data_IF_862663997481
#
_entry.id   IF_862663997481
#
_cell.length_a   1.000
_cell.length_b   1.000
_cell.length_c   1.000
_cell.angle_alpha   90.00
_cell.angle_beta   90.00
_cell.angle_gamma   90.00
#
_symmetry.space_group_name_H-M   'P 1'
#
loop_
_entity.id
_entity.type
_entity.pdbx_description
1 polymer ?
#
# COMPACT_ATOMS: atom_id res chain seq x y z
N UNK A 1 -3.76 -7.96 66.97
CA UNK A 1 -2.47 -8.89 65.57
C UNK A 1 -2.32 -7.89 64.60
N UNK A 2 -1.04 -7.62 65.29
CA UNK A 2 -0.20 -6.31 64.11
C UNK A 2 -0.02 -7.08 62.96
N UNK A 3 -0.51 -7.28 61.74
CA UNK A 3 0.06 -7.61 60.26
C UNK A 3 0.98 -7.03 60.07
N UNK A 4 2.23 -7.15 60.00
CA UNK A 4 3.44 -6.69 59.54
C UNK A 4 3.18 -5.93 58.22
N UNK A 5 3.56 -4.60 58.54
CA UNK A 5 3.55 -3.92 56.66
C UNK A 5 3.99 -4.25 56.20
N UNK A 6 5.45 -5.16 56.68
CA UNK A 6 6.54 -6.04 55.29
C UNK A 6 5.54 -6.94 55.23
N UNK A 7 4.99 -7.74 55.68
CA UNK A 7 4.33 -8.87 54.79
C UNK A 7 3.42 -8.54 54.12
N UNK A 8 2.54 -7.00 54.05
CA UNK A 8 1.40 -7.09 53.18
C UNK A 8 2.50 -6.21 51.80
N UNK A 9 3.43 -5.70 52.46
CA UNK A 9 4.01 -5.32 51.07
C UNK A 9 4.62 -6.69 50.44
N UNK A 10 5.16 -7.26 50.64
CA UNK A 10 5.53 -8.34 50.13
C UNK A 10 4.62 -9.21 49.40
N UNK A 11 3.15 -9.65 49.83
CA UNK A 11 2.17 -10.29 49.34
C UNK A 11 1.51 -9.09 48.17
N UNK A 12 1.69 -7.70 48.11
CA UNK A 12 1.34 -6.72 47.11
C UNK A 12 2.28 -6.89 46.03
N UNK A 13 3.43 -7.14 46.51
CA UNK A 13 4.74 -6.89 45.46
C UNK A 13 4.18 -8.40 44.44
N UNK A 14 3.74 -9.67 45.38
CA UNK A 14 3.76 -10.85 44.86
C UNK A 14 2.72 -11.02 43.71
N UNK A 15 1.02 -10.35 44.26
CA UNK A 15 0.05 -10.23 43.80
C UNK A 15 -0.05 -9.64 42.50
N UNK A 16 0.16 -8.37 42.67
CA UNK A 16 -0.20 -8.00 41.26
C UNK A 16 1.78 -7.23 40.41
N UNK A 17 2.53 -7.65 41.07
CA UNK A 17 4.21 -7.67 39.74
C UNK A 17 4.32 -9.41 39.84
N UNK A 18 4.33 -9.39 38.42
CA UNK A 18 5.35 -11.00 38.35
C UNK A 18 6.99 -10.54 38.80
N UNK A 19 7.30 -10.77 39.66
CA UNK A 19 8.62 -10.90 40.21
C UNK A 19 9.02 -11.98 39.09
N UNK A 20 10.62 -11.34 38.37
CA UNK A 20 11.33 -12.26 37.71
C UNK A 20 11.38 -12.06 36.01
N UNK A 21 10.56 -11.15 35.91
CA UNK A 21 10.46 -10.45 34.25
C UNK A 21 11.88 -9.96 33.55
N UNK A 22 12.29 -10.38 32.51
CA UNK A 22 13.42 -9.96 31.70
C UNK A 22 13.32 -8.62 31.72
N UNK A 23 12.14 -7.89 31.39
CA UNK A 23 12.05 -6.82 31.54
C UNK A 23 12.41 -5.83 32.84
N UNK A 24 12.59 -5.94 34.20
CA UNK A 24 13.31 -5.52 34.86
C UNK A 24 14.72 -4.98 35.22
N UNK A 25 15.13 -6.02 34.16
CA UNK A 25 16.55 -5.38 33.87
C UNK A 25 16.73 -4.58 33.01
N UNK A 26 17.99 -3.30 33.23
CA UNK A 26 18.00 -1.74 32.91
C UNK A 26 18.25 -1.57 31.54
N UNK A 27 19.16 -2.74 31.01
CA UNK A 27 19.92 -2.55 29.68
C UNK A 27 18.40 -3.47 28.71
N UNK A 28 18.33 -4.15 29.22
CA UNK A 28 17.15 -4.64 27.85
C UNK A 28 16.12 -3.64 28.24
N UNK A 29 15.44 -2.77 29.03
CA UNK A 29 14.10 -1.85 28.79
C UNK A 29 15.28 -0.77 27.90
N UNK A 30 16.32 -0.38 28.17
CA UNK A 30 17.00 0.40 27.44
C UNK A 30 17.35 0.33 26.04
N UNK A 31 17.32 -1.05 25.29
CA UNK A 31 17.74 -1.34 24.27
C UNK A 31 16.18 -1.76 23.61
N UNK A 32 14.87 -2.18 24.22
CA UNK A 32 13.72 -2.44 23.82
C UNK A 32 12.95 -1.32 23.30
N UNK A 33 13.24 -0.13 24.49
CA UNK A 33 12.96 1.45 23.85
C UNK A 33 13.25 2.09 22.89
N UNK A 34 14.68 1.68 23.22
CA UNK A 34 15.30 2.55 21.58
C UNK A 34 14.77 1.52 20.35
N UNK A 35 15.03 0.64 20.61
CA UNK A 35 14.17 -0.03 19.25
C UNK A 35 12.96 0.54 18.78
N UNK A 36 12.15 0.33 19.95
CA UNK A 36 11.00 1.14 19.62
C UNK A 36 10.58 2.19 19.24
N UNK A 37 11.51 2.84 19.41
CA UNK A 37 11.76 4.88 19.09
C UNK A 37 12.08 4.50 17.41
N UNK A 38 13.02 3.87 17.14
CA UNK A 38 13.71 3.64 16.03
C UNK A 38 12.74 2.97 15.02
N UNK A 39 11.89 2.20 15.35
CA UNK A 39 11.01 1.72 14.36
C UNK A 39 9.98 2.72 14.06
N UNK A 40 9.19 3.07 15.24
CA UNK A 40 8.47 4.82 15.27
C UNK A 40 8.73 5.44 14.35
N UNK A 41 10.04 6.11 14.22
CA UNK A 41 11.02 6.97 13.58
C UNK A 41 10.93 6.83 11.92
N UNK A 42 11.27 5.32 11.89
CA UNK A 42 11.62 4.55 10.00
C UNK A 42 10.09 4.38 9.87
N UNK A 43 8.83 3.87 10.29
CA UNK A 43 7.82 3.92 10.21
C UNK A 43 7.43 4.84 9.61
N UNK A 44 6.92 5.79 10.61
CA UNK A 44 5.83 6.64 10.39
C UNK A 44 6.45 7.74 9.35
N UNK A 45 7.83 8.21 9.59
CA UNK A 45 8.45 8.94 8.11
C UNK A 45 8.04 8.47 7.13
N UNK A 46 8.49 6.85 6.71
CA UNK A 46 8.69 6.37 5.61
C UNK A 46 7.25 6.14 4.86
N UNK A 47 6.22 5.58 5.88
CA UNK A 47 4.31 5.93 5.42
C UNK A 47 3.99 7.41 5.24
N UNK A 48 4.69 8.19 5.76
CA UNK A 48 4.25 9.68 5.50
C UNK A 48 4.85 9.59 3.98
N UNK A 49 5.99 9.39 3.92
CA UNK A 49 6.87 9.33 2.29
C UNK A 49 5.89 9.25 1.48
N UNK A 50 5.14 7.97 1.34
CA UNK A 50 4.58 7.12 0.37
C UNK A 50 3.38 8.16 0.41
N UNK A 51 2.50 8.30 1.34
CA UNK A 51 1.78 9.32 1.14
C UNK A 51 1.41 10.13 0.11
N UNK A 52 2.56 11.21 0.89
CA UNK A 52 3.29 12.20 0.28
C UNK A 52 3.63 12.45 -1.40
N UNK A 53 4.01 11.35 -1.84
CA UNK A 53 4.42 11.04 -2.91
C UNK A 53 3.46 10.81 -3.82
N UNK A 54 2.42 9.89 -3.50
CA UNK A 54 1.36 9.11 -4.01
C UNK A 54 0.35 10.48 -4.09
N UNK A 55 0.02 11.17 -2.96
CA UNK A 55 -1.06 12.31 -2.95
C UNK A 55 -0.56 13.73 -3.81
N UNK A 56 0.96 14.29 -3.76
CA UNK A 56 1.11 15.21 -4.40
C UNK A 56 1.62 15.19 -5.75
N UNK A 57 1.83 14.04 -6.82
CA UNK A 57 2.13 13.72 -8.28
C UNK A 57 0.94 12.98 -8.86
N UNK A 58 0.70 13.98 -9.69
CA UNK A 58 -0.24 13.28 -10.80
C UNK A 58 -0.09 11.80 -11.42
N UNK A 59 1.66 11.48 -11.34
CA UNK A 59 2.20 10.59 -12.36
C UNK A 59 2.16 9.47 -11.68
N UNK A 60 1.66 9.43 -10.22
CA UNK A 60 1.85 8.51 -9.53
C UNK A 60 0.47 7.72 -9.17
N UNK A 61 -0.42 8.74 -9.56
CA UNK A 61 -2.18 8.31 -9.32
C UNK A 61 -2.76 6.64 -10.52
N UNK A 62 -1.56 5.89 -10.18
CA UNK A 62 -2.17 4.54 -10.95
C UNK A 62 -2.76 3.72 -9.82
N UNK A 63 -4.01 2.44 -10.11
CA UNK A 63 -4.41 1.86 -9.27
C UNK A 63 -3.88 0.93 -8.06
N UNK A 64 -2.55 0.66 -8.78
CA UNK A 64 -1.84 -0.02 -7.34
C UNK A 64 -1.29 1.14 -6.68
N UNK A 65 -0.68 2.22 -7.03
CA UNK A 65 -0.29 3.21 -6.09
C UNK A 65 -1.33 3.82 -5.00
N UNK A 66 -2.53 3.56 -5.64
CA UNK A 66 -3.78 3.94 -4.57
C UNK A 66 -3.87 2.80 -3.34
N UNK A 67 -3.59 1.49 -3.54
CA UNK A 67 -3.67 0.22 -2.75
C UNK A 67 -2.23 0.72 -1.88
N UNK A 68 -1.06 0.79 -2.83
CA UNK A 68 -0.04 0.95 -1.86
C UNK A 68 -0.13 2.33 -0.84
N UNK A 69 -0.86 3.30 -1.10
CA UNK A 69 -1.29 4.62 -0.09
C UNK A 69 -2.03 3.97 0.96
N UNK A 70 -2.90 3.01 0.38
CA UNK A 70 -4.29 2.54 1.83
C UNK A 70 -3.35 1.54 2.95
N UNK A 71 -2.32 0.83 2.02
CA UNK A 71 -0.73 0.45 2.90
C UNK A 71 -0.43 1.19 3.95
N UNK A 72 0.11 2.22 3.66
CA UNK A 72 0.79 3.67 4.01
C UNK A 72 -0.13 4.16 5.16
N UNK A 73 -1.48 4.60 4.97
CA UNK A 73 -2.69 5.01 5.43
C UNK A 73 -2.47 3.81 7.05
N UNK A 74 -3.18 2.55 6.70
CA UNK A 74 -3.26 1.77 7.27
C UNK A 74 -1.96 1.35 8.27
N UNK A 75 -0.56 1.63 8.00
CA UNK A 75 0.70 1.23 8.73
C UNK A 75 0.60 2.64 9.82
N UNK A 76 0.44 3.88 9.03
CA UNK A 76 0.05 4.98 10.25
C UNK A 76 -1.02 5.02 11.25
N UNK A 77 -1.81 4.08 11.24
CA UNK A 77 -2.89 4.25 11.76
C UNK A 77 -1.96 3.25 13.40
N UNK A 78 -1.59 2.01 12.51
CA UNK A 78 -1.35 1.01 13.89
C UNK A 78 0.09 1.61 14.75
N UNK A 79 1.17 2.52 13.79
CA UNK A 79 2.12 2.60 13.75
C UNK A 79 2.24 4.04 15.49
N UNK A 80 0.58 4.89 15.51
CA UNK A 80 -0.02 6.18 16.07
C UNK A 80 -0.75 5.69 17.08
N UNK A 81 -0.81 4.76 17.03
CA UNK A 81 -1.24 3.61 18.42
C UNK A 81 -0.72 2.72 18.98
N UNK A 82 -0.17 1.63 18.32
CA UNK A 82 0.31 -0.01 19.00
C UNK A 82 1.19 0.32 19.86
N UNK A 83 2.41 0.92 18.23
CA UNK A 83 4.07 1.11 18.56
C UNK A 83 4.22 1.68 20.05
N UNK A 84 3.40 2.72 20.51
CA UNK A 84 4.17 2.97 21.93
C UNK A 84 2.79 3.03 22.84
N UNK A 85 1.60 2.44 22.67
CA UNK A 85 0.84 2.19 23.59
C UNK A 85 0.89 0.59 24.55
N UNK A 86 1.15 -0.51 23.27
CA UNK A 86 1.53 -1.56 23.85
C UNK A 86 2.63 -1.58 24.77
N UNK A 87 3.91 -0.83 24.11
CA UNK A 87 5.16 -0.95 25.39
C UNK A 87 4.93 -0.02 26.67
N UNK A 88 4.19 0.59 26.31
CA UNK A 88 3.76 1.37 27.80
C UNK A 88 2.49 1.21 28.64
N UNK A 89 1.89 0.38 28.23
CA UNK A 89 1.08 -0.67 28.78
C UNK A 89 1.71 -1.68 29.48
N UNK A 90 2.28 -2.39 28.68
CA UNK A 90 3.32 -3.79 29.44
C UNK A 90 4.20 -3.23 30.27
N UNK A 91 5.25 -2.23 30.65
CA UNK A 91 5.98 -1.59 31.34
C UNK A 91 5.65 -1.34 32.17
N UNK A 92 4.20 -0.07 32.18
CA UNK A 92 3.82 -0.07 33.37
C UNK A 92 2.84 -1.39 34.31
N UNK A 93 2.15 -1.99 33.40
CA UNK A 93 1.44 -3.38 34.00
C UNK A 93 0.13 -2.83 34.36
N UNK A 94 -0.16 -1.91 34.39
CA UNK A 94 -2.02 -1.34 34.36
C UNK A 94 -2.10 -0.17 33.12
N UNK A 95 -3.43 -0.41 33.00
CA UNK A 95 -4.19 0.30 31.86
C UNK A 95 -4.12 1.89 32.31
N UNK A 96 -3.79 2.55 31.44
CA UNK A 96 -4.04 4.08 31.76
C UNK A 96 -4.98 5.39 31.18
N UNK A 97 -5.38 4.28 29.78
CA UNK A 97 -5.31 5.07 28.78
C UNK A 97 -7.11 5.24 28.41
N UNK A 98 -7.86 4.73 29.44
CA UNK A 98 -9.34 4.63 29.69
C UNK A 98 -10.06 3.83 28.64
N UNK A 99 -11.61 3.50 29.09
CA UNK A 99 -12.52 3.19 28.38
C UNK A 99 -12.10 3.04 26.95
N UNK A 100 -12.33 3.97 26.04
CA UNK A 100 -12.03 4.01 24.40
C UNK A 100 -10.98 3.35 23.82
N UNK A 101 -9.55 3.67 24.56
CA UNK A 101 -8.77 2.70 24.06
C UNK A 101 -8.27 1.57 24.25
N UNK A 102 -8.96 1.15 25.32
CA UNK A 102 -9.28 -0.46 25.80
C UNK A 102 -10.14 -0.94 24.49
N UNK A 103 -10.96 -1.13 24.06
CA UNK A 103 -11.91 -1.23 23.21
C UNK A 103 -11.12 -0.70 21.81
N UNK A 104 -10.54 0.54 21.24
CA UNK A 104 -10.44 0.91 20.36
C UNK A 104 -8.67 0.42 19.84
N UNK A 105 -7.92 -0.20 20.58
CA UNK A 105 -6.40 -0.46 20.64
C UNK A 105 -6.41 -1.71 19.71
N UNK A 106 -7.04 -2.59 20.00
CA UNK A 106 -7.65 -4.33 19.75
C UNK A 106 -7.78 -3.83 18.10
N UNK A 107 -9.10 -3.39 17.97
CA UNK A 107 -9.64 -2.40 16.87
C UNK A 107 -8.68 -2.32 15.71
N UNK A 108 -7.83 -1.14 16.34
CA UNK A 108 -6.98 -0.53 15.11
C UNK A 108 -5.97 -1.53 14.76
N UNK A 109 -5.57 -1.69 15.73
CA UNK A 109 -4.37 -2.98 15.21
C UNK A 109 -4.71 -3.93 14.68
N UNK A 110 -5.94 -5.25 15.03
CA UNK A 110 -6.36 -6.22 13.96
C UNK A 110 -6.84 -6.06 13.22
N UNK A 111 -7.53 -4.41 12.89
CA UNK A 111 -8.25 -4.13 11.64
C UNK A 111 -6.63 -3.67 10.60
N UNK A 112 -5.48 -3.27 11.03
CA UNK A 112 -4.68 -2.39 10.18
C UNK A 112 -4.29 -4.11 9.34
N UNK A 113 -3.90 -5.07 10.47
CA UNK A 113 -3.19 -6.52 9.85
C UNK A 113 -4.20 -6.64 8.80
N UNK A 114 -5.43 -6.54 8.76
CA UNK A 114 -6.36 -7.61 7.97
C UNK A 114 -6.46 -6.52 6.69
N UNK A 115 -6.37 -4.92 7.04
CA UNK A 115 -6.62 -4.12 5.96
C UNK A 115 -5.10 -4.49 4.84
N UNK A 116 -4.58 -4.72 5.42
CA UNK A 116 -3.04 -4.65 4.97
C UNK A 116 -2.57 -5.71 4.23
N UNK A 117 -3.14 -7.19 4.54
CA UNK A 117 -2.86 -8.47 3.77
C UNK A 117 -4.09 -8.47 2.91
N UNK A 118 -5.32 -7.94 3.12
CA UNK A 118 -6.47 -8.38 2.07
C UNK A 118 -6.35 -7.19 1.10
N UNK A 119 -5.30 -5.66 1.18
CA UNK A 119 -4.55 -5.04 0.13
C UNK A 119 -3.38 -5.76 -0.38
N UNK A 120 -2.90 -6.40 0.30
CA UNK A 120 -1.75 -7.20 -0.74
C UNK A 120 -2.32 -8.42 -1.46
N UNK A 121 -3.60 -9.24 -1.43
CA UNK A 121 -4.18 -9.73 -2.35
C UNK A 121 -5.02 -9.19 -3.29
N UNK A 122 -5.36 -7.93 -2.99
CA UNK A 122 -6.01 -7.28 -3.91
C UNK A 122 -4.57 -7.20 -5.23
N UNK A 123 -3.30 -5.93 -4.58
CA UNK A 123 -2.73 -6.49 -5.53
C UNK A 123 -1.92 -6.95 -6.64
N UNK A 124 -2.41 -8.64 -5.72
CA UNK A 124 -1.80 -9.66 -6.68
C UNK A 124 -2.85 -9.79 -7.58
N UNK A 125 -3.95 -10.09 -7.18
CA UNK A 125 -4.97 -9.94 -8.03
C UNK A 125 -4.98 -8.96 -9.17
N UNK A 126 -5.18 -7.22 -8.94
CA UNK A 126 -5.09 -6.68 -9.98
C UNK A 126 -3.86 -7.04 -10.78
N UNK A 127 -2.78 -7.61 -10.77
CA UNK A 127 -1.66 -7.69 -11.13
C UNK A 127 -1.81 -8.94 -12.16
N UNK A 128 -2.68 -10.26 -11.68
CA UNK A 128 -2.84 -11.10 -12.58
C UNK A 128 -4.04 -10.50 -13.65
N UNK A 129 -4.69 -9.99 -13.10
CA UNK A 129 -5.41 -9.32 -14.67
C UNK A 129 -4.89 -8.53 -15.54
N UNK A 130 -4.42 -7.69 -15.27
CA UNK A 130 -3.36 -6.54 -16.13
C UNK A 130 -2.35 -7.53 -16.74
N UNK A 131 -1.41 -8.95 -16.03
CA UNK A 131 -0.53 -9.05 -17.09
C UNK A 131 -1.02 -9.89 -18.08
N UNK A 132 -2.01 -10.75 -17.05
CA UNK A 132 -2.49 -12.63 -18.17
C UNK A 132 -3.29 -12.28 -18.50
N UNK A 133 -4.79 -11.60 -18.23
CA UNK A 133 -6.29 -11.44 -18.68
C UNK A 133 -6.32 -10.30 -19.84
N UNK A 134 -5.70 -9.11 -19.56
CA UNK A 134 -5.79 -7.68 -20.67
C UNK A 134 -4.53 -7.88 -21.66
N UNK A 135 -3.77 -8.96 -21.07
CA UNK A 135 -2.57 -9.54 -22.84
C UNK A 135 -3.62 -10.15 -23.56
N UNK A 136 -4.74 -10.84 -22.86
CA UNK A 136 -5.02 -11.85 -24.20
C UNK A 136 -6.67 -11.13 -24.60
N UNK A 137 -6.91 -9.92 -24.20
CA UNK A 137 -8.18 -9.17 -24.26
C UNK A 137 -7.77 -7.95 -24.46
N UNK A 138 -6.45 -7.56 -25.37
CA UNK A 138 -6.09 -6.31 -26.19
C UNK A 138 -7.44 -5.17 -26.96
N UNK A 139 -8.58 -5.84 -26.12
CA UNK A 139 -9.73 -4.99 -27.37
C UNK A 139 -11.13 -4.38 -26.38
N UNK A 140 -10.57 -4.88 -24.99
CA UNK A 140 -11.97 -4.45 -24.50
C UNK A 140 -11.45 -3.73 -23.10
N UNK A 141 -10.84 -2.50 -23.40
CA UNK A 141 -10.91 -0.91 -22.37
C UNK A 141 -11.65 -1.00 -21.23
N UNK A 142 -11.29 -2.15 -20.55
CA UNK A 142 -11.84 -1.60 -19.03
C UNK A 142 -10.77 -1.93 -17.94
N UNK A 143 -9.80 -1.05 -18.26
CA UNK A 143 -9.07 -0.94 -16.76
C UNK A 143 -9.81 -0.87 -15.57
N UNK A 144 -9.63 -1.51 -14.02
CA UNK A 144 -10.06 -1.36 -13.07
C UNK A 144 -10.52 0.37 -13.18
N UNK A 145 -12.02 0.71 -13.29
CA UNK A 145 -11.59 1.81 -13.15
C UNK A 145 -11.44 2.40 -11.73
N UNK A 146 -10.96 3.69 -11.54
CA UNK A 146 -10.42 4.55 -10.19
C UNK A 146 -11.67 4.25 -9.01
N UNK A 147 -13.12 4.13 -9.66
CA UNK A 147 -14.42 3.87 -8.96
C UNK A 147 -14.31 2.87 -8.48
N UNK A 148 -13.89 1.83 -8.99
CA UNK A 148 -13.72 0.28 -8.67
C UNK A 148 -13.28 0.21 -7.41
N UNK A 149 -11.46 0.41 -7.79
CA UNK A 149 -10.76 0.89 -6.76
C UNK A 149 -10.89 1.24 -5.39
N UNK A 150 -11.47 2.42 -5.74
CA UNK A 150 -12.05 2.89 -4.51
C UNK A 150 -13.17 2.02 -3.73
N UNK A 151 -14.24 1.61 -4.51
CA UNK A 151 -15.21 0.62 -3.61
C UNK A 151 -14.29 -0.70 -3.15
N UNK A 152 -13.20 -1.13 -3.55
CA UNK A 152 -12.35 -2.37 -3.47
C UNK A 152 -11.54 -1.80 -1.88
N UNK A 153 -11.19 -0.75 -1.96
CA UNK A 153 -10.58 -0.50 -0.57
C UNK A 153 -11.86 0.13 0.56
N UNK A 154 -12.80 0.88 0.28
CA UNK A 154 -14.15 0.80 1.12
C UNK A 154 -14.53 -0.58 1.58
N UNK A 155 -14.85 -1.63 0.84
CA UNK A 155 -14.80 -3.12 1.15
C UNK A 155 -13.69 -4.00 1.93
N UNK A 156 -12.58 -3.43 1.87
CA UNK A 156 -11.22 -3.68 2.63
C UNK A 156 -11.39 -3.17 3.94
N UNK A 157 -11.51 -2.54 4.01
CA UNK A 157 -12.33 -1.84 5.53
C UNK A 157 -13.07 -1.86 6.09
N UNK A 158 -14.19 -2.50 5.48
CA UNK A 158 -15.19 -2.52 5.93
C UNK A 158 -15.17 -4.02 6.63
N UNK A 159 -14.78 -5.05 6.17
CA UNK A 159 -14.89 -6.49 6.25
C UNK A 159 -13.90 -6.32 7.37
N UNK A 160 -12.74 -5.49 7.47
CA UNK A 160 -11.55 -6.05 8.30
C UNK A 160 -11.97 -5.32 9.55
N UNK A 161 -12.42 -4.51 9.64
CA UNK A 161 -13.62 -3.90 10.88
C UNK A 161 -14.26 -4.35 11.40
N UNK A 162 -15.68 -5.68 10.20
CA UNK A 162 -15.81 -6.37 10.87
C UNK A 162 -15.49 -7.63 11.29
N UNK A 163 -14.32 -8.13 10.75
CA UNK A 163 -14.18 -9.70 11.44
C UNK A 163 -12.70 -8.97 12.39
N UNK A 164 -12.93 -8.36 13.16
CA UNK A 164 -11.98 -7.86 14.42
C UNK A 164 -12.91 -7.31 15.23
N UNK A 165 -14.51 -6.97 15.23
CA UNK A 165 -15.34 -5.97 16.20
C UNK A 165 -15.58 -6.89 17.14
N UNK A 166 -15.55 -8.39 17.10
CA UNK A 166 -15.70 -9.57 18.27
C UNK A 166 -14.30 -9.21 19.31
N UNK A 167 -13.16 -9.08 18.62
CA UNK A 167 -12.06 -9.12 19.41
C UNK A 167 -12.61 -7.71 20.48
N UNK A 168 -12.69 -5.91 19.58
CA UNK A 168 -12.67 -4.99 20.40
C UNK A 168 -13.87 -5.10 21.39
N UNK A 169 -14.99 -5.72 21.05
CA UNK A 169 -16.12 -5.98 21.78
C UNK A 169 -15.90 -7.01 23.08
N UNK A 170 -15.28 -8.19 23.25
CA UNK A 170 -15.07 -8.81 24.54
C UNK A 170 -13.73 -8.42 25.56
N UNK A 171 -13.26 -7.07 24.74
CA UNK A 171 -12.02 -6.24 25.68
C UNK A 171 -13.19 -5.10 26.49
N UNK A 172 -12.27 -5.99 27.70
CA UNK A 172 -13.43 -5.60 29.30
C UNK A 172 -12.13 -4.13 30.11
N UNK A 173 -12.60 -3.45 29.99
CA UNK A 173 -11.89 -2.02 30.86
C UNK A 173 -12.82 -2.51 32.14
N UNK A 174 -11.77 -3.52 33.64
CA UNK A 174 -12.01 -3.60 34.78
C UNK A 174 -10.66 -3.45 35.82
N UNK A 175 -11.87 -2.99 37.12
CA UNK A 175 -11.55 -2.25 37.84
C UNK A 175 -10.73 -3.57 38.84
N UNK A 176 -9.31 -3.32 39.11
CA UNK A 176 -9.01 -4.58 40.33
C UNK A 176 -9.00 -3.74 41.73
N UNK A 177 -10.06 -4.17 42.72
CA UNK A 177 -9.76 -3.60 43.71
C UNK A 177 -8.69 -4.27 44.60
N UNK A 178 -8.32 -3.53 45.77
CA UNK A 178 -7.10 -4.39 46.59
C UNK A 178 -7.08 -5.88 46.64
N UNK A 179 -5.51 -6.21 46.27
CA UNK A 179 -4.40 -5.20 47.03
C UNK A 179 -4.24 -4.46 45.86
N UNK A 180 -4.36 -4.56 44.70
CA UNK A 180 -3.76 -4.06 43.42
C UNK A 180 -4.23 -2.45 43.14
N UNK A 181 -5.90 -2.11 43.31
CA UNK A 181 -5.71 -0.74 43.07
C UNK A 181 -5.62 -0.08 41.62
N UNK A 182 -5.72 -0.82 40.80
CA UNK A 182 -5.46 -0.03 39.29
C UNK A 182 -6.79 -0.59 38.54
N UNK A 183 -6.61 -0.24 36.84
CA UNK A 183 -7.36 -0.51 35.77
C UNK A 183 -6.67 -1.43 34.88
N UNK A 184 -7.31 -2.63 34.51
CA UNK A 184 -6.48 -3.25 33.48
C UNK A 184 -7.43 -3.19 32.41
N UNK A 185 -7.03 -3.60 31.11
CA UNK A 185 -7.79 -3.82 29.63
C UNK A 185 -7.55 -5.46 29.53
N UNK A 186 -8.31 -6.18 29.57
CA UNK A 186 -8.27 -7.63 29.72
C UNK A 186 -9.14 -8.34 28.30
N UNK A 187 -8.64 -9.23 27.79
CA UNK A 187 -9.71 -10.10 27.12
C UNK A 187 -10.44 -10.98 28.30
N UNK A 188 -12.68 -10.78 28.10
CA UNK A 188 -13.25 -11.29 28.80
C UNK A 188 -14.16 -11.83 27.33
N UNK A 189 -13.81 -13.42 27.24
CA UNK A 189 -15.25 -14.02 26.86
C UNK A 189 -16.29 -14.57 27.53
N UNK A 190 -16.44 -14.53 28.47
CA UNK A 190 -17.78 -14.56 29.70
C UNK A 190 -17.91 -16.05 29.68
N UNK A 191 -16.12 -16.81 30.06
CA UNK A 191 -15.38 -18.03 30.32
C UNK A 191 -16.09 -18.82 28.89
N UNK A 192 -16.59 -18.72 27.76
CA UNK A 192 -16.71 -19.23 26.51
C UNK A 192 -15.22 -19.31 26.11
N UNK A 193 -14.26 -19.80 26.57
CA UNK A 193 -13.00 -20.40 26.56
C UNK A 193 -13.09 -21.27 24.88
N UNK A 194 -14.12 -21.79 24.17
CA UNK A 194 -14.60 -22.74 22.97
C UNK A 194 -14.95 -21.16 22.43
N UNK A 195 -15.41 -20.50 22.38
CA UNK A 195 -15.42 -19.35 21.27
C UNK A 195 -14.16 -18.86 20.97
N UNK A 196 -13.77 -18.10 22.20
CA UNK A 196 -12.18 -17.80 22.13
C UNK A 196 -11.17 -17.97 21.28
N UNK A 197 -11.38 -19.70 21.43
CA UNK A 197 -10.23 -20.20 20.42
C UNK A 197 -10.72 -20.90 19.30
N UNK A 198 -12.18 -20.58 18.65
CA UNK A 198 -12.85 -20.84 17.58
C UNK A 198 -12.63 -19.26 17.00
N UNK A 199 -12.53 -18.16 17.39
CA UNK A 199 -12.38 -17.07 17.07
C UNK A 199 -10.70 -16.97 16.52
N UNK A 200 -10.04 -17.06 17.37
CA UNK A 200 -8.82 -17.12 17.23
C UNK A 200 -8.27 -17.86 15.80
N UNK A 201 -8.83 -18.92 15.68
CA UNK A 201 -8.40 -19.76 14.32
C UNK A 201 -9.14 -19.82 13.66
N UNK A 202 -9.86 -18.80 13.50
CA UNK A 202 -10.90 -18.42 12.19
C UNK A 202 -10.53 -17.21 12.07
N UNK A 203 -9.77 -16.12 12.87
CA UNK A 203 -8.87 -15.38 12.24
C UNK A 203 -7.76 -15.68 11.68
N UNK A 204 -6.88 -16.67 12.48
CA UNK A 204 -5.43 -16.74 12.01
C UNK A 204 -5.95 -17.25 10.23
N UNK A 205 -6.90 -17.96 10.22
CA UNK A 205 -7.43 -18.92 8.67
C UNK A 205 -7.65 -17.78 7.64
N UNK A 206 -8.97 -16.67 8.35
CA UNK A 206 -9.26 -15.39 6.98
C UNK A 206 -7.69 -14.53 7.08
N UNK A 207 -6.82 -14.76 7.81
CA UNK A 207 -5.64 -13.59 7.38
C UNK A 207 -4.72 -13.99 7.19
N UNK A 208 -4.38 -15.44 7.19
CA UNK A 208 -3.16 -16.06 6.62
C UNK A 208 -3.73 -16.80 5.19
N UNK A 209 -4.08 -17.96 5.69
CA UNK A 209 -4.22 -18.78 5.07
C UNK A 209 -5.04 -18.42 3.03
N UNK A 210 -6.18 -18.02 3.48
CA UNK A 210 -7.15 -17.27 2.36
C UNK A 210 -6.30 -16.01 1.50
N UNK A 211 -5.51 -15.63 2.04
CA UNK A 211 -5.08 -14.06 1.38
C UNK A 211 -3.75 -14.95 0.78
N UNK A 212 -2.76 -15.81 1.21
CA UNK A 212 -1.88 -15.88 0.75
C UNK A 212 -1.82 -17.39 -0.23
N UNK A 213 -2.72 -18.11 0.10
CA UNK A 213 -3.23 -19.03 -1.18
C UNK A 213 -3.58 -18.20 -2.73
N UNK A 214 -4.72 -17.19 -2.35
CA UNK A 214 -4.61 -16.30 -3.79
C UNK A 214 -3.79 -15.63 -4.39
N UNK A 215 -2.96 -15.12 -3.37
CA UNK A 215 -2.16 -14.54 -3.68
C UNK A 215 -0.73 -15.64 -4.69
N UNK A 216 -0.26 -16.48 -4.08
CA UNK A 216 0.32 -17.72 -4.30
C UNK A 216 -0.28 -17.96 -5.54
N UNK A 217 -1.20 -18.33 -5.80
CA UNK A 217 -2.15 -18.79 -7.24
C UNK A 217 -1.92 -17.64 -8.24
N UNK A 218 -2.31 -16.50 -7.43
CA UNK A 218 -2.10 -15.21 -8.30
C UNK A 218 -0.69 -15.25 -9.33
N UNK A 219 0.49 -14.98 -8.17
CA UNK A 219 1.60 -15.62 -8.87
C UNK A 219 2.32 -16.40 -9.61
N UNK A 220 1.65 -17.97 -9.15
CA UNK A 220 2.21 -18.93 -10.11
C UNK A 220 1.36 -18.16 -11.52
N UNK A 221 0.14 -18.07 -11.49
CA UNK A 221 -0.73 -18.08 -12.95
C UNK A 221 0.35 -17.03 -13.68
N UNK A 222 0.68 -15.66 -12.90
CA UNK A 222 1.51 -14.72 -13.63
C UNK A 222 2.76 -15.70 -14.35
N UNK A 223 3.61 -15.58 -13.01
CA UNK A 223 5.02 -16.64 -13.26
C UNK A 223 4.98 -17.53 -14.94
N UNK A 224 4.14 -18.94 -14.91
CA UNK A 224 3.79 -19.62 -16.28
C UNK A 224 3.50 -18.33 -17.52
N UNK A 225 2.30 -17.65 -17.28
CA UNK A 225 2.19 -16.62 -18.49
C UNK A 225 3.40 -16.38 -19.38
N UNK A 226 4.63 -15.22 -18.21
CA UNK A 226 5.52 -14.74 -18.43
C UNK A 226 6.17 -15.90 -19.10
N UNK A 227 6.49 -17.33 -18.54
CA UNK A 227 7.45 -18.08 -19.69
C UNK A 227 6.68 -18.40 -20.83
N UNK A 228 5.78 -18.84 -20.76
CA UNK A 228 5.01 -18.91 -22.16
C UNK A 228 5.61 -17.45 -23.37
N UNK A 229 4.78 -16.72 -22.83
CA UNK A 229 5.62 -15.43 -23.87
C UNK A 229 7.35 -15.26 -24.01
N UNK A 230 8.01 -15.82 -23.01
CA UNK A 230 9.51 -15.58 -23.46
C UNK A 230 9.64 -16.74 -24.34
N UNK A 231 9.09 -17.60 -24.32
CA UNK A 231 9.56 -19.00 -25.14
C UNK A 231 8.92 -18.56 -27.02
N UNK A 232 7.73 -17.57 -27.18
CA UNK A 232 7.42 -17.72 -28.27
C UNK A 232 7.75 -16.39 -29.06
N UNK A 233 8.84 -15.63 -27.92
CA UNK A 233 9.51 -14.51 -28.67
C UNK A 233 10.62 -14.61 -28.90
N UNK A 234 11.40 -15.37 -27.89
CA UNK A 234 12.62 -15.52 -27.72
C UNK A 234 12.91 -16.24 -29.49
N UNK A 235 12.24 -16.65 -30.17
CA UNK A 235 12.39 -17.37 -31.92
C UNK A 235 11.49 -16.17 -32.63
N UNK A 236 11.45 -15.01 -32.00
CA UNK A 236 11.29 -14.07 -32.93
C UNK A 236 11.81 -12.84 -32.82
N UNK A 237 12.94 -13.23 -32.03
CA UNK A 237 14.24 -11.70 -31.61
C UNK A 237 13.57 -10.83 -31.37
N UNK A 238 12.93 -9.84 -30.87
CA UNK A 238 11.99 -9.26 -30.02
C UNK A 238 12.85 -8.32 -29.02
N UNK A 239 13.64 -7.26 -28.76
CA UNK A 239 14.30 -7.09 -28.03
C UNK A 239 13.45 -6.04 -26.82
N UNK A 240 12.43 -5.26 -27.71
CA UNK A 240 11.30 -4.76 -26.83
C UNK A 240 11.01 -5.29 -25.71
N UNK A 241 10.38 -6.47 -26.30
CA UNK A 241 9.25 -7.06 -25.62
C UNK A 241 10.13 -7.73 -24.11
N UNK A 242 11.43 -8.09 -24.58
CA UNK A 242 12.21 -8.75 -23.71
C UNK A 242 12.40 -7.68 -22.63
N UNK A 243 12.91 -6.81 -22.66
CA UNK A 243 13.13 -5.53 -21.46
C UNK A 243 11.72 -5.54 -21.20
N UNK A 244 10.28 -5.82 -21.29
CA UNK A 244 9.29 -5.39 -20.71
C UNK A 244 8.68 -6.40 -20.01
N UNK A 245 8.82 -8.19 -20.01
CA UNK A 245 8.75 -9.28 -19.39
C UNK A 245 9.66 -9.31 -18.66
N UNK A 246 11.11 -8.56 -18.23
CA UNK A 246 12.07 -8.17 -17.18
C UNK A 246 11.50 -7.57 -16.34
N UNK A 247 11.24 -6.33 -17.10
CA UNK A 247 10.32 -5.40 -16.01
C UNK A 247 9.47 -5.57 -14.97
N UNK A 248 8.04 -6.69 -15.77
CA UNK A 248 7.24 -7.48 -15.24
C UNK A 248 7.77 -8.35 -14.15
N UNK A 249 8.57 -9.11 -14.19
CA UNK A 249 9.27 -10.23 -13.68
C UNK A 249 10.07 -9.53 -12.66
N UNK A 250 10.46 -8.08 -12.44
CA UNK A 250 11.03 -7.36 -11.65
C UNK A 250 10.34 -6.62 -10.21
N UNK A 251 8.57 -6.54 -10.98
CA UNK A 251 7.84 -5.89 -10.25
C UNK A 251 7.10 -7.19 -9.43
N UNK A 252 6.95 -8.41 -9.88
CA UNK A 252 6.61 -9.68 -9.19
C UNK A 252 7.53 -9.97 -8.07
N UNK A 253 8.97 -10.05 -8.11
CA UNK A 253 9.30 -10.27 -7.55
C UNK A 253 9.31 -9.30 -6.13
N UNK A 254 9.31 -8.10 -6.27
CA UNK A 254 9.29 -6.99 -4.82
C UNK A 254 8.16 -7.51 -4.30
N UNK A 255 6.83 -7.78 -5.14
CA UNK A 255 5.79 -7.78 -4.76
C UNK A 255 5.87 -9.08 -3.82
N UNK A 256 6.31 -10.26 -4.28
CA UNK A 256 6.55 -11.55 -3.56
C UNK A 256 7.79 -11.35 -2.54
N UNK A 257 8.33 -10.58 -2.45
CA UNK A 257 9.52 -10.00 -0.99
C UNK A 257 8.90 -9.04 -0.56
N UNK A 258 7.64 -8.51 -0.44
CA UNK A 258 6.64 -7.97 0.67
C UNK A 258 5.46 -8.43 0.92
N UNK A 259 5.16 -9.72 0.43
CA UNK A 259 4.37 -10.53 0.99
C UNK A 259 4.97 -11.34 1.70
N UNK A 260 6.51 -12.14 1.72
CA UNK A 260 7.63 -12.92 2.63
C UNK A 260 7.53 -11.94 3.85
N UNK A 261 8.32 -10.72 3.83
CA UNK A 261 8.51 -10.00 4.98
C UNK A 261 7.07 -9.82 5.88
N UNK A 262 6.02 -9.42 5.04
CA UNK A 262 4.87 -9.42 6.04
C UNK A 262 4.43 -10.80 6.36
N UNK A 263 4.43 -11.62 6.43
CA UNK A 263 4.73 -13.17 6.79
C UNK A 263 5.36 -13.42 7.75
N UNK A 264 6.57 -12.79 7.50
CA UNK A 264 7.96 -12.99 8.32
C UNK A 264 7.68 -12.28 10.00
N UNK A 265 7.10 -11.45 9.42
CA UNK A 265 7.12 -9.88 10.76
C UNK A 265 5.59 -10.07 11.73
N UNK A 266 4.34 -10.85 10.77
CA UNK A 266 3.00 -11.01 11.61
C UNK A 266 3.00 -12.04 12.04
N UNK A 267 3.36 -13.06 11.37
CA UNK A 267 3.16 -14.58 11.72
C UNK A 267 3.53 -14.75 13.58
N UNK A 268 5.09 -14.64 14.14
CA UNK A 268 5.37 -15.16 15.04
C UNK A 268 4.34 -14.36 16.56
N UNK A 269 4.02 -13.17 16.34
CA UNK A 269 2.96 -12.56 17.02
C UNK A 269 1.54 -13.68 17.23
N UNK A 270 0.94 -13.47 16.34
CA UNK A 270 -0.13 -13.87 15.70
C UNK A 270 -0.23 -15.50 16.25
N UNK A 271 1.01 -16.12 15.92
CA UNK A 271 1.12 -17.58 16.41
C UNK A 271 1.51 -17.36 17.89
N UNK A 272 1.95 -16.56 18.66
CA UNK A 272 1.98 -16.61 19.98
C UNK A 272 0.56 -15.85 20.75
N UNK A 273 -0.11 -15.41 20.09
CA UNK A 273 -1.65 -15.14 20.31
C UNK A 273 -2.76 -16.51 20.25
N UNK A 274 -2.77 -17.06 19.03
CA UNK A 274 -3.10 -18.52 19.05
C UNK A 274 -2.34 -18.99 20.05
N UNK A 275 -1.35 -19.63 20.44
CA UNK A 275 -0.93 -20.52 21.73
C UNK A 275 -1.54 -19.73 22.70
N UNK A 276 -1.48 -18.62 22.97
CA UNK A 276 -1.70 -18.26 23.96
C UNK A 276 -3.63 -18.49 24.95
N UNK A 277 -4.31 -18.38 23.23
CA UNK A 277 -5.79 -18.72 23.28
C UNK A 277 -5.81 -20.11 23.24
N UNK A 278 -5.59 -20.97 22.74
CA UNK A 278 -5.22 -22.50 22.82
C UNK A 278 -4.46 -22.85 24.55
N UNK A 279 -3.88 -22.31 25.03
CA UNK A 279 -3.70 -22.76 26.82
C UNK A 279 -2.59 -23.54 26.63
N UNK A 280 -1.57 -23.24 25.37
CA UNK A 280 -0.41 -23.88 24.79
C UNK A 280 1.16 -23.40 25.16
N UNK A 281 1.25 -22.12 25.94
CA UNK A 281 2.18 -21.35 26.40
C UNK A 281 2.65 -21.54 27.94
N UNK A 282 2.01 -22.51 29.01
CA UNK A 282 2.52 -22.79 30.57
C UNK A 282 3.81 -22.77 30.17
N UNK A 283 4.48 -23.74 29.03
CA UNK A 283 6.31 -23.87 29.12
C UNK A 283 7.23 -22.48 29.14
N UNK A 284 6.17 -21.19 29.08
CA UNK A 284 6.65 -20.21 28.29
C UNK A 284 7.46 -19.34 29.93
N UNK A 285 8.74 -19.15 30.39
CA UNK A 285 8.79 -18.71 31.50
C UNK A 285 9.02 -17.07 31.48
N UNK A 286 8.99 -16.54 30.21
CA UNK A 286 8.85 -14.99 30.60
C UNK A 286 7.68 -14.52 29.43
N UNK A 287 6.38 -14.72 29.47
CA UNK A 287 5.85 -14.56 28.16
C UNK A 287 5.37 -12.88 28.09
N UNK A 288 5.75 -12.02 28.83
CA UNK A 288 5.60 -10.77 28.67
C UNK A 288 6.82 -10.23 27.57
N UNK A 289 8.61 -10.45 27.76
CA UNK A 289 8.83 -10.22 27.58
C UNK A 289 9.30 -10.83 26.08
N UNK A 290 8.78 -11.89 25.72
CA UNK A 290 8.41 -13.19 24.58
C UNK A 290 7.44 -12.35 23.65
N UNK A 291 5.99 -11.64 24.52
CA UNK A 291 5.08 -10.84 23.76
C UNK A 291 5.69 -9.73 22.88
N UNK A 292 6.52 -8.61 24.08
CA UNK A 292 7.10 -7.46 23.48
C UNK A 292 8.19 -7.63 22.56
N UNK A 293 9.00 -8.88 22.13
CA UNK A 293 9.62 -9.11 21.09
C UNK A 293 8.94 -9.32 19.83
N UNK A 294 7.93 -10.40 20.07
CA UNK A 294 7.50 -10.68 18.91
C UNK A 294 6.34 -9.14 18.40
N UNK A 295 5.80 -8.72 19.38
CA UNK A 295 5.57 -7.48 18.63
C UNK A 295 6.29 -6.44 18.13
N UNK A 296 7.32 -6.40 18.64
CA UNK A 296 8.09 -5.35 17.65
C UNK A 296 8.64 -5.86 16.82
N UNK A 297 8.82 -7.38 16.58
CA UNK A 297 9.21 -7.99 14.88
C UNK A 297 7.69 -7.27 14.12
N UNK A 298 6.49 -7.93 14.56
CA UNK A 298 5.31 -7.43 13.88
C UNK A 298 5.65 -5.54 13.72
N UNK A 299 6.13 -5.15 14.33
CA UNK A 299 5.47 -3.69 14.00
C UNK A 299 7.01 -3.17 12.67
N UNK A 300 7.91 -4.10 13.04
CA UNK A 300 8.85 -3.51 11.49
C UNK A 300 8.52 -4.06 10.44
N UNK A 301 7.25 -4.92 10.62
CA UNK A 301 6.69 -4.58 9.20
C UNK A 301 6.20 -3.75 8.84
N UNK A 302 5.42 -3.05 9.19
CA UNK A 302 5.25 -1.11 8.56
C UNK A 302 6.40 -0.50 8.01
N UNK A 303 7.96 -0.67 8.31
CA UNK A 303 8.99 -0.36 7.66
C UNK A 303 9.50 -0.75 6.31
N UNK A 304 9.04 -2.06 6.54
CA UNK A 304 9.56 -2.42 5.32
C UNK A 304 8.96 -2.38 4.11
N UNK A 305 7.45 -1.51 3.90
CA UNK A 305 7.05 -1.22 2.90
C UNK A 305 7.26 -0.48 2.44
N UNK A 306 7.89 1.14 3.28
CA UNK A 306 8.68 1.79 2.14
C UNK A 306 9.73 1.98 1.53
N UNK A 307 11.09 1.06 2.48
CA UNK A 307 12.14 0.29 2.25
C UNK A 307 12.11 -0.26 1.05
N UNK A 308 11.53 -1.28 0.95
CA UNK A 308 11.03 -2.26 -0.61
C UNK A 308 10.41 -1.48 -1.90
N UNK A 309 10.18 -0.14 -1.87
CA UNK A 309 9.47 1.03 -2.65
C UNK A 309 10.68 1.71 -3.10
N UNK A 310 11.28 1.90 -2.04
CA UNK A 310 12.92 2.77 -2.28
C UNK A 310 13.78 2.00 -3.00
N UNK A 311 13.85 0.64 -2.65
CA UNK A 311 15.23 -0.23 -3.44
C UNK A 311 13.92 -0.62 -4.77
N UNK A 312 13.16 -1.33 -4.84
CA UNK A 312 12.88 -2.29 -6.19
C UNK A 312 11.91 -1.04 -7.01
N UNK A 313 11.33 -0.36 -6.51
CA UNK A 313 10.50 0.71 -7.33
C UNK A 313 11.29 2.03 -7.78
N UNK A 314 11.52 2.19 -9.14
CA UNK A 314 11.94 2.63 -10.02
C UNK A 314 11.53 4.53 -9.80
N UNK A 315 9.53 4.11 -9.83
CA UNK A 315 9.30 5.30 -9.96
C UNK A 315 9.32 5.74 -8.06
N UNK A 316 8.67 5.16 -7.38
CA UNK A 316 8.64 5.50 -5.82
C UNK A 316 10.34 5.90 -5.85
N UNK A 317 11.50 5.35 -6.00
CA UNK A 317 12.49 5.78 -5.96
C UNK A 317 12.90 7.16 -6.13
N UNK A 318 12.79 7.47 -7.49
CA UNK A 318 12.79 9.24 -8.02
C UNK A 318 11.80 10.06 -7.11
N UNK A 319 10.62 9.96 -6.78
CA UNK A 319 9.85 10.41 -6.42
C UNK A 319 10.16 10.69 -4.63
N UNK A 320 10.79 9.89 -4.29
CA UNK A 320 11.50 9.66 -2.46
C UNK A 320 12.83 10.68 -2.92
N UNK A 321 13.65 10.85 -3.78
CA UNK A 321 14.67 11.49 -4.35
C UNK A 321 14.35 13.00 -4.34
N UNK A 322 13.21 13.44 -5.53
CA UNK A 322 12.65 14.50 -5.22
C UNK A 322 12.06 15.36 -3.94
N UNK A 323 11.63 14.43 -3.25
CA UNK A 323 10.66 14.98 -2.05
C UNK A 323 11.85 15.53 -0.98
N UNK A 324 13.22 14.59 -0.95
CA UNK A 324 13.89 14.54 -0.03
C UNK A 324 14.91 16.12 -0.10
N UNK A 325 14.99 16.71 0.77
CA UNK A 325 15.70 18.21 0.16
C UNK A 325 17.16 17.91 -0.11
N UNK A 326 17.68 17.25 0.83
CA UNK A 326 18.99 16.57 0.85
C UNK A 326 19.56 15.73 0.23
N UNK A 327 18.47 14.73 -0.14
CA UNK A 327 18.76 14.19 -1.83
C UNK A 327 18.43 14.92 -3.22
N UNK A 328 17.64 15.60 -3.18
CA UNK A 328 17.61 16.27 -4.14
C UNK A 328 18.49 17.44 -4.85
N UNK A 329 19.38 18.30 -3.76
CA UNK A 329 20.53 18.63 -4.22
C UNK A 329 21.86 17.73 -4.75
N UNK A 330 21.89 16.46 -4.40
CA UNK A 330 22.78 15.71 -4.87
C UNK A 330 22.33 15.16 -6.48
N UNK A 331 21.12 14.58 -6.24
CA UNK A 331 20.50 14.03 -7.63
C UNK A 331 20.58 15.63 -9.04
N UNK A 332 20.34 16.74 -8.67
CA UNK A 332 20.34 18.10 -9.32
C UNK A 332 22.35 18.58 -9.50
N UNK A 333 22.59 18.03 -8.31
CA UNK A 333 24.47 18.09 -9.10
C UNK A 333 25.01 17.12 -9.67
N UNK A 334 24.24 15.97 -9.80
CA UNK A 334 24.81 14.84 -10.57
C UNK A 334 24.23 14.61 -11.73
N UNK A 335 23.22 15.60 -12.08
CA UNK A 335 22.34 15.74 -13.36
C UNK A 335 23.28 17.01 -14.28
N UNK A 336 23.69 18.09 -13.41
CA UNK A 336 24.99 19.16 -14.36
C UNK A 336 25.84 18.50 -14.89
N UNK A 337 26.58 17.39 -13.57
CA UNK A 337 27.85 16.85 -13.99
C UNK A 337 27.89 15.93 -15.15
N UNK A 338 26.72 15.55 -15.51
CA UNK A 338 26.58 14.65 -16.74
C UNK A 338 26.17 15.55 -17.73
N UNK A 339 25.95 16.67 -18.12
CA UNK A 339 25.07 17.46 -19.04
C UNK A 339 26.36 18.20 -19.16
N UNK A 340 27.43 18.17 -18.56
CA UNK A 340 28.62 19.36 -18.76
C UNK A 340 29.67 18.75 -19.57
N UNK A 341 29.66 17.51 -19.94
CA UNK A 341 30.28 17.24 -21.28
C UNK A 341 30.01 16.73 -22.68
N UNK A 342 29.82 17.21 -23.85
CA UNK A 342 30.30 17.11 -24.82
C UNK A 342 31.79 17.40 -24.97
N UNK A 343 32.43 15.66 -25.41
CA UNK A 343 33.58 15.68 -26.20
C UNK A 343 33.72 15.68 -27.68
N UNK A 344 34.21 17.42 -28.11
CA UNK A 344 34.55 17.33 -29.23
C UNK A 344 34.16 17.53 -30.22
N UNK A 345 33.28 18.34 -30.87
CA UNK A 345 32.68 18.47 -31.93
C UNK A 345 33.59 20.06 -32.10
N UNK A 346 34.75 20.01 -33.04
CA UNK A 346 35.47 21.36 -33.77
C UNK A 346 34.84 21.67 -34.51
N UNK A 347 33.80 22.37 -34.39
CA UNK A 347 33.10 23.42 -35.65
C UNK A 347 33.91 24.52 -36.23
N UNK A 348 34.62 24.17 -37.18
CA UNK A 348 35.02 25.63 -37.98
C UNK A 348 34.31 26.52 -38.50
N UNK A 349 34.01 27.81 -38.15
CA UNK A 349 32.92 28.87 -38.64
C UNK A 349 33.63 29.11 -40.02
N UNK A 350 32.59 29.66 -41.13
CA UNK A 350 32.81 30.45 -41.74
C UNK A 350 31.53 31.68 -41.17
N UNK A 351 32.53 33.29 -41.53
CA UNK A 351 31.72 34.30 -41.40
C UNK A 351 30.35 34.38 -42.46
N UNK A 352 29.18 34.43 -41.76
CA UNK A 352 28.52 36.24 -42.60
C UNK A 352 27.17 36.14 -42.67
N UNK A 353 26.60 37.12 -41.68
CA UNK A 353 25.72 38.07 -41.69
C UNK A 353 24.58 37.40 -41.72
N UNK A 354 23.54 38.70 -40.86
CA UNK A 354 21.90 38.78 -41.21
C UNK A 354 21.15 38.07 -40.26
N UNK A 355 20.67 37.97 -39.23
CA UNK A 355 19.34 38.85 -39.20
C UNK A 355 19.07 38.82 -37.60
N UNK A 356 18.25 40.31 -37.11
CA UNK A 356 17.62 40.23 -35.36
C UNK A 356 17.38 38.98 -34.74
N UNK A 357 17.08 39.01 -33.02
CA UNK A 357 16.32 38.33 -32.13
C UNK A 357 16.75 38.60 -31.16
N UNK A 358 15.82 39.38 -30.48
CA UNK A 358 15.62 39.74 -29.01
C UNK A 358 16.17 39.29 -27.87
N UNK A 359 16.78 39.50 -26.75
CA UNK A 359 17.40 38.63 -25.55
C UNK A 359 15.91 38.12 -24.77
N UNK A 360 15.46 37.01 -24.61
CA UNK A 360 14.98 36.29 -24.02
C UNK A 360 15.08 35.78 -22.98
N UNK A 361 15.88 36.00 -22.10
CA UNK A 361 15.88 35.35 -20.20
C UNK A 361 15.10 34.52 -19.77
N UNK A 362 15.27 33.23 -19.88
CA UNK A 362 14.68 32.40 -19.49
C UNK A 362 14.88 32.05 -17.75
N UNK A 363 13.97 33.32 -16.93
CA UNK A 363 14.02 32.96 -15.28
C UNK A 363 12.80 32.52 -15.26
N UNK A 364 13.09 31.05 -14.63
CA UNK A 364 12.15 29.93 -14.44
C UNK A 364 12.32 30.95 -13.18
N UNK A 365 11.39 31.54 -12.66
CA UNK A 365 10.70 31.54 -11.35
C UNK A 365 9.89 30.86 -10.90
N UNK A 366 10.08 29.83 -10.11
CA UNK A 366 8.90 28.63 -9.56
C UNK A 366 7.77 29.63 -9.26
N UNK A 367 7.12 29.98 -9.46
CA UNK A 367 5.77 30.72 -8.36
C UNK A 367 5.21 29.43 -7.70
N UNK A 368 5.30 29.73 -6.30
CA UNK A 368 4.85 28.41 -5.40
C UNK A 368 3.40 29.08 -5.67
N UNK A 369 2.63 28.60 -6.76
CA UNK A 369 0.85 28.65 -6.56
C UNK A 369 0.21 27.40 -5.13
N UNK A 370 0.08 28.51 -4.16
CA UNK A 370 -0.83 27.30 -3.29
C UNK A 370 -2.35 27.40 -3.90
N UNK A 371 -2.28 26.34 -4.83
CA UNK A 371 -3.75 25.40 -4.71
C UNK A 371 -3.54 25.08 -4.32
N UNK A 372 -4.40 24.77 -3.11
CA UNK A 372 -5.60 23.66 -2.46
C UNK A 372 -5.92 22.98 -2.81
N UNK A 373 -5.45 21.91 -3.77
CA UNK A 373 -6.14 20.55 -4.03
C UNK A 373 -6.51 19.19 -3.26
N UNK A 374 -7.27 19.17 -2.38
CA UNK A 374 -7.37 18.37 -1.78
C UNK A 374 -6.91 17.18 -2.60
N UNK A 375 -6.64 16.15 -1.96
CA UNK A 375 -6.38 15.15 -2.86
C UNK A 375 -7.64 14.55 -3.11
N UNK A 376 -9.10 14.52 -2.51
CA UNK A 376 -10.33 14.13 -3.00
C UNK A 376 -10.58 14.66 -4.16
N UNK A 377 -10.27 16.04 -4.50
CA UNK A 377 -10.95 16.71 -5.61
C UNK A 377 -9.92 16.30 -6.44
N UNK A 378 -8.55 16.12 -6.92
CA UNK A 378 -7.66 15.42 -7.34
C UNK A 378 -8.56 13.78 -7.76
N UNK A 379 -9.26 13.26 -6.99
CA UNK A 379 -9.54 11.96 -7.26
C UNK A 379 -10.97 11.95 -8.20
N UNK A 380 -11.75 13.18 -7.23
CA UNK A 380 -12.97 13.67 -7.97
C UNK A 380 -13.03 14.19 -9.49
N UNK A 381 -11.86 14.66 -10.12
CA UNK A 381 -11.51 15.07 -10.85
C UNK A 381 -10.68 13.78 -12.10
N UNK A 382 -10.03 13.14 -11.23
CA UNK A 382 -9.85 11.76 -11.84
C UNK A 382 -11.13 10.65 -12.58
N UNK A 383 -12.18 11.04 -11.42
CA UNK A 383 -13.10 9.87 -12.13
C UNK A 383 -14.57 10.48 -12.35
N UNK A 384 -14.90 11.87 -12.40
CA UNK A 384 -16.04 12.35 -13.03
C UNK A 384 -15.28 13.49 -14.23
N UNK A 385 -14.24 13.83 -14.61
CA UNK A 385 -13.52 14.41 -15.21
C UNK A 385 -13.36 13.46 -16.60
N UNK A 386 -13.10 12.00 -16.47
CA UNK A 386 -13.17 10.84 -17.25
C UNK A 386 -14.23 10.28 -18.15
N UNK A 387 -15.60 10.51 -17.07
CA UNK A 387 -16.75 10.47 -17.95
C UNK A 387 -17.16 11.37 -18.68
N UNK A 388 -16.56 12.77 -18.21
CA UNK A 388 -17.38 14.09 -19.21
C UNK A 388 -16.54 13.87 -20.16
N UNK A 389 -15.41 13.50 -20.77
CA UNK A 389 -14.63 13.61 -21.87
C UNK A 389 -15.11 12.14 -22.39
N UNK A 390 -15.53 10.97 -22.00
CA UNK A 390 -16.36 9.60 -22.87
C UNK A 390 -17.44 10.44 -23.63
N UNK A 391 -18.28 10.99 -22.34
CA UNK A 391 -19.61 11.39 -22.67
C UNK A 391 -19.41 12.38 -23.78
N UNK A 392 -18.57 13.42 -23.79
CA UNK A 392 -18.32 14.47 -25.07
C UNK A 392 -18.01 13.85 -26.58
N UNK A 393 -17.24 12.55 -26.03
CA UNK A 393 -16.82 11.75 -27.34
C UNK A 393 -17.44 11.01 -28.22
N UNK A 394 -18.65 10.31 -26.86
CA UNK A 394 -20.00 9.62 -27.45
C UNK A 394 -20.22 10.63 -28.16
N UNK A 395 -20.81 12.00 -27.73
CA UNK A 395 -21.98 12.74 -27.89
C UNK A 395 -21.55 13.72 -29.11
N UNK A 396 -19.97 13.81 -29.67
CA UNK A 396 -19.31 13.98 -30.98
C UNK A 396 -19.46 13.06 -31.91
N UNK A 397 -19.18 11.36 -31.61
CA UNK A 397 -19.62 10.81 -32.39
C UNK A 397 -21.06 10.61 -33.21
N UNK A 398 -22.08 10.70 -32.03
CA UNK A 398 -23.35 10.47 -32.50
C UNK A 398 -23.63 11.63 -33.33
N UNK A 399 -23.39 12.87 -33.09
CA UNK A 399 -23.01 14.25 -34.15
C UNK A 399 -22.76 13.51 -35.11
N UNK A 400 -21.21 13.31 -35.82
CA UNK A 400 -20.80 12.87 -36.71
C UNK A 400 -21.79 12.20 -37.80
N UNK A 401 -22.07 10.66 -36.76
CA UNK A 401 -22.83 10.24 -37.65
C UNK A 401 -24.60 11.03 -38.28
N UNK A 402 -24.93 11.60 -37.09
CA UNK A 402 -25.96 12.71 -37.55
C UNK A 402 -25.98 13.48 -38.95
N UNK A 403 -24.83 13.63 -38.91
CA UNK A 403 -24.08 14.66 -40.03
C UNK A 403 -24.16 13.87 -41.25
N UNK A 404 -23.19 12.60 -41.18
CA UNK A 404 -23.51 12.08 -42.62
C UNK A 404 -24.64 10.93 -42.98
N UNK A 405 -25.28 11.03 -41.86
CA UNK A 405 -26.99 10.68 -42.24
C UNK A 405 -27.35 12.20 -43.25
N UNK A 406 -27.41 12.75 -42.98
CA UNK A 406 -28.01 14.46 -43.44
C UNK A 406 -27.48 14.99 -44.51
N UNK A 407 -26.06 14.49 -44.84
CA UNK A 407 -25.23 14.77 -46.47
C UNK A 407 -25.65 13.95 -47.20
N UNK A 408 -25.87 12.26 -46.61
CA UNK A 408 -26.63 11.34 -47.95
C UNK A 408 -27.79 11.49 -47.90
N UNK A 409 -28.59 12.00 -47.57
CA UNK A 409 -29.96 12.43 -47.18
C UNK A 409 -30.01 13.97 -48.29
N UNK A 410 -29.08 14.75 -48.42
CA UNK A 410 -29.19 15.54 -49.17
C UNK A 410 -28.56 16.10 -50.90
N UNK A 411 -27.79 14.95 -50.80
CA UNK A 411 -27.21 14.42 -51.73
C UNK A 411 -28.35 13.60 -53.05
N UNK A 412 -29.00 13.12 -52.19
CA UNK A 412 -30.14 12.29 -52.98
C UNK A 412 -31.49 12.77 -53.40
N UNK A 413 -31.33 13.82 -52.94
CA UNK A 413 -32.76 15.25 -53.46
C UNK A 413 -32.08 16.32 -54.40
N UNK A 414 -31.04 16.15 -54.99
CA UNK A 414 -30.88 17.32 -55.48
C UNK A 414 -29.92 16.87 -57.11
N UNK A 415 -30.76 15.32 -57.61
CA UNK A 415 -29.87 15.40 -58.78
C UNK A 415 -31.07 14.10 -59.36
N UNK A 416 -32.28 14.52 -59.76
CA UNK A 416 -32.99 13.52 -60.71
C UNK A 416 -32.87 14.26 -62.08
N UNK A 417 -31.97 13.03 -62.88
CA UNK A 417 -32.15 13.11 -63.99
C UNK A 417 -30.70 12.82 -64.47
N UNK A 418 -30.08 11.49 -64.97
CA UNK A 418 -29.36 11.13 -65.82
C UNK A 418 -29.16 9.56 -66.21
N UNK A 419 -30.45 8.66 -66.67
CA UNK A 419 -30.20 7.84 -66.85
C UNK A 419 -28.96 7.52 -68.15
N UNK A 420 -27.58 6.56 -67.98
CA UNK A 420 -27.25 5.98 -68.88
C UNK A 420 -26.48 5.16 -68.65
N UNK A 421 -26.25 3.89 -69.85
CA UNK A 421 -25.84 2.44 -68.70
C UNK A 421 -24.30 2.93 -69.55
N UNK A 422 -23.61 2.79 -68.74
CA UNK A 422 -21.82 1.73 -68.97
C UNK A 422 -21.36 1.26 -67.66
N UNK A 423 -21.21 -0.11 -67.66
CA UNK A 423 -20.62 -0.53 -67.86
C UNK A 423 -19.02 -0.72 -68.30
N UNK A 424 -18.83 -1.41 -66.65
CA UNK A 424 -17.33 -1.04 -66.03
C UNK A 424 -16.52 -2.67 -66.48
N UNK A 425 -15.81 -2.49 -68.17
CA UNK A 425 -14.32 -3.29 -68.07
C UNK A 425 -13.11 -2.65 -68.30
N UNK A 426 -12.11 -3.23 -68.14
CA UNK A 426 -10.68 -2.79 -67.74
C UNK A 426 -9.68 -2.60 -66.43
N UNK A 427 -8.81 -3.59 -66.30
CA UNK A 427 -7.95 -3.92 -65.87
C UNK A 427 -6.70 -2.33 -65.90
N UNK A 428 -6.05 -2.48 -65.57
CA UNK A 428 -4.82 -1.98 -65.34
C UNK A 428 -3.56 -2.39 -64.53
N UNK A 429 -2.49 -3.14 -64.77
CA UNK A 429 -1.51 -3.84 -64.29
C UNK A 429 -0.52 -2.67 -64.51
N UNK A 430 0.14 -2.39 -62.96
CA UNK A 430 1.77 -2.56 -62.88
C UNK A 430 2.11 -2.65 -61.30
#
# INVERSE_FOLDING_TARGET
MDVNITTISRTYEEACKIKGNPLDVLWVRVVLFSLYCLVFMVAVFGNLLVVYVVTNNRRMHSVTNIFICNLAISDLLVNFTSLWLTPVYTYVGHWIWGGWLCHGLPLFQGASIFISTLTLMAIAVDRYFVIVQNSTIAQLNDRVSITKCVAIVSCIWCTSLLLVLPYGYHMKYTYIRLPCDFFVCTEDWQNKKWLKKIYGMTVMFLQFVVPFTIIGISYAMIWIFLKGHEQDFSARGSHSIQRDTARKKRLLRMLVTMVCLFAMCWLPLNVLNLLRDLELVAWLKAPQFVFLVTHLISMTGTCWNPILYAWMNDSFRKEFMMAIPCLRRSALARRVRTDSVPASVRINCPQSSLFMDHPYRYSQQFSFGEKGYTWWQSIKEAVYGRRDKEMDLVTKSANLSDKESQTVRETMITNPDEGSVSECDESCHL
#
